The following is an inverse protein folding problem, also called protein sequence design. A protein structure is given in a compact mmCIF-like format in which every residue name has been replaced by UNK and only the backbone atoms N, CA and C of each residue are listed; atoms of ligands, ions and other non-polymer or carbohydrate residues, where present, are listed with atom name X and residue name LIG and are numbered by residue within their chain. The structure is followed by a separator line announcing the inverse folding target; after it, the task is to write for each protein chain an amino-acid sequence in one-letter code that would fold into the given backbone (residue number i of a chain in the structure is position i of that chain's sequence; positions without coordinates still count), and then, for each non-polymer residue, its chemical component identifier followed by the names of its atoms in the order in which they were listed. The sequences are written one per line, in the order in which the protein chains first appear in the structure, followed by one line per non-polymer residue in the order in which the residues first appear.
data_IF_937938626080
#
_entry.id   IF_937938626080
#
_cell.length_a   1.000
_cell.length_b   1.000
_cell.length_c   1.000
_cell.angle_alpha   90.00
_cell.angle_beta   90.00
_cell.angle_gamma   90.00
#
_symmetry.space_group_name_H-M   'P 1'
#
loop_
_entity.id
_entity.type
_entity.pdbx_description
1 polymer ?
#
# COMPACT_ATOMS: atom_id res chain seq x y z
N UNK A 1 -12.66 19.38 8.46
CA UNK A 1 -12.65 18.14 8.44
C UNK A 1 -14.42 17.31 8.77
N UNK A 2 -15.06 16.88 8.26
CA UNK A 2 -16.25 16.08 8.86
C UNK A 2 -16.14 15.02 9.26
N UNK A 3 -15.79 14.35 10.52
CA UNK A 3 -15.24 13.13 11.15
C UNK A 3 -16.72 12.07 10.87
N UNK A 4 -17.77 12.81 10.37
CA UNK A 4 -19.13 11.35 10.41
C UNK A 4 -18.89 11.15 8.57
N UNK A 5 -18.74 12.29 8.42
CA UNK A 5 -18.65 11.75 6.74
C UNK A 5 -17.76 11.32 6.05
N UNK A 6 -16.21 10.83 6.94
CA UNK A 6 -15.33 10.45 6.66
C UNK A 6 -15.28 8.56 7.31
N UNK A 7 -16.13 8.86 8.40
CA UNK A 7 -16.74 7.28 9.13
C UNK A 7 -17.65 6.67 8.07
N UNK A 8 -18.44 7.47 7.29
CA UNK A 8 -19.49 6.64 6.46
C UNK A 8 -18.67 6.12 5.13
N UNK A 9 -17.63 6.46 4.93
CA UNK A 9 -17.08 6.03 3.63
C UNK A 9 -16.50 4.69 4.25
N UNK A 10 -16.00 4.40 5.16
CA UNK A 10 -15.94 2.39 5.44
C UNK A 10 -14.11 3.24 5.54
N UNK A 11 -13.57 1.40 5.87
CA UNK A 11 -12.53 1.10 6.05
C UNK A 11 -12.23 1.36 4.21
N UNK A 12 -10.98 1.46 4.01
CA UNK A 12 -10.49 1.44 2.48
C UNK A 12 -9.17 1.43 1.78
N UNK A 13 -9.03 1.86 0.77
CA UNK A 13 -7.50 1.96 0.23
C UNK A 13 -6.61 3.41 1.21
N UNK A 14 -7.60 4.58 1.68
CA UNK A 14 -6.99 5.11 2.35
C UNK A 14 -7.69 5.53 3.80
N UNK A 15 -8.23 4.71 4.21
CA UNK A 15 -8.82 4.67 5.65
C UNK A 15 -8.97 3.25 6.31
N UNK A 16 -8.37 3.28 7.73
CA UNK A 16 -8.58 2.65 8.41
C UNK A 16 -8.73 2.76 10.08
N UNK A 17 -9.91 1.92 10.43
CA UNK A 17 -10.50 2.60 11.72
C UNK A 17 -9.30 1.45 13.12
N UNK A 18 -9.69 2.33 13.74
CA UNK A 18 -8.86 1.31 15.25
C UNK A 18 -9.78 2.06 16.28
N UNK A 19 -9.68 0.93 17.23
CA UNK A 19 -10.31 1.43 18.69
C UNK A 19 -9.49 1.60 19.48
N UNK A 20 -8.07 1.18 19.45
CA UNK A 20 -7.04 1.50 20.01
C UNK A 20 -5.50 1.33 19.38
N UNK A 21 -4.64 1.39 19.74
CA UNK A 21 -3.09 0.83 19.03
C UNK A 21 -2.94 0.60 20.20
N UNK A 22 -2.92 -0.84 20.46
CA UNK A 22 -2.15 -1.44 21.80
C UNK A 22 -0.28 -2.31 21.37
N UNK A 23 -0.34 -2.29 20.31
CA UNK A 23 0.68 -3.20 19.68
C UNK A 23 1.42 -2.46 18.15
N UNK A 24 3.10 -1.49 18.58
CA UNK A 24 3.62 -1.08 17.64
C UNK A 24 3.87 -1.97 16.43
N UNK A 25 3.92 -3.06 16.45
CA UNK A 25 4.53 -4.19 15.20
C UNK A 25 3.16 -4.42 14.60
N UNK A 26 1.77 -4.56 15.00
CA UNK A 26 0.84 -4.54 14.16
C UNK A 26 0.16 -3.23 13.41
N UNK A 27 0.20 -2.26 14.06
CA UNK A 27 -0.02 -0.85 13.41
C UNK A 27 1.38 -0.46 12.41
N UNK A 28 2.62 -0.73 12.89
CA UNK A 28 3.35 -0.47 11.90
C UNK A 28 3.16 -1.16 10.24
N UNK A 29 2.41 -1.67 10.46
CA UNK A 29 1.99 -2.88 9.20
C UNK A 29 0.84 -1.66 8.49
N UNK A 30 0.17 -1.47 9.00
CA UNK A 30 -1.16 -0.64 8.63
C UNK A 30 0.07 0.69 7.65
N UNK A 31 0.84 1.47 8.91
CA UNK A 31 1.12 2.77 8.56
C UNK A 31 2.01 2.52 6.84
N UNK A 32 2.48 1.25 7.35
CA UNK A 32 3.96 0.96 6.10
C UNK A 32 3.05 0.80 4.60
N UNK A 33 1.98 0.29 4.87
CA UNK A 33 1.08 -0.17 3.42
C UNK A 33 0.24 1.15 3.02
N UNK A 34 0.08 1.98 4.03
CA UNK A 34 -0.68 2.94 3.77
C UNK A 34 0.39 4.13 2.91
N UNK A 35 1.94 4.14 3.54
CA UNK A 35 2.50 4.97 2.79
C UNK A 35 3.14 4.43 2.10
N UNK A 36 3.24 3.23 1.21
CA UNK A 36 3.72 2.55 0.41
C UNK A 36 3.14 2.41 -0.51
N UNK A 37 1.47 2.49 -0.50
CA UNK A 37 0.43 3.15 -1.46
C UNK A 37 0.31 4.33 -2.13
N UNK A 38 -0.83 4.91 -1.30
CA UNK A 38 -1.30 6.48 -1.66
C UNK A 38 -1.51 7.10 -0.58
N UNK A 39 -1.14 6.39 0.39
CA UNK A 39 -1.03 7.53 2.21
C UNK A 39 -2.14 6.85 2.66
N UNK A 40 -2.59 7.86 3.48
CA UNK A 40 -4.29 7.42 4.22
C UNK A 40 -4.16 8.26 5.58
N UNK A 41 -5.66 7.76 6.45
CA UNK A 41 -5.60 8.56 7.45
C UNK A 41 -6.25 7.17 8.39
N UNK A 42 -5.94 6.90 9.54
CA UNK A 42 -6.18 6.16 10.37
C UNK A 42 -6.47 7.12 11.46
N UNK A 43 -8.06 5.82 11.85
CA UNK A 43 -8.98 6.99 12.72
C UNK A 43 -8.92 6.01 13.75
N UNK A 44 -8.27 6.54 15.09
CA UNK A 44 -8.25 5.99 16.56
C UNK A 44 -9.20 6.22 17.32
N UNK A 45 -9.88 5.21 17.90
CA UNK A 45 -11.14 6.05 18.48
C UNK A 45 -12.45 5.16 17.90
N UNK A 46 -12.29 4.66 16.86
CA UNK A 46 -13.33 4.03 16.08
C UNK A 46 -13.53 2.79 15.75
N UNK A 47 -14.21 2.10 16.13
CA UNK A 47 -14.23 0.67 15.97
C UNK A 47 -14.62 0.21 14.33
N UNK A 48 -14.15 -1.13 14.59
CA UNK A 48 -14.58 -1.23 12.70
C UNK A 48 -16.04 -1.85 12.28
N UNK A 49 -16.95 -1.33 12.99
CA UNK A 49 -18.05 -0.53 12.16
C UNK A 49 -18.76 0.56 12.47
N UNK A 50 -17.41 1.03 12.85
CA UNK A 50 -17.91 2.73 12.25
C UNK A 50 -18.52 3.57 13.35
N UNK A 51 -18.46 2.68 14.65
CA UNK A 51 -18.88 3.52 15.72
C UNK A 51 -17.80 4.19 16.52
N UNK A 52 -18.02 5.49 17.01
CA UNK A 52 -17.22 6.23 17.58
C UNK A 52 -17.18 5.73 19.37
N UNK A 53 -15.92 5.06 19.86
CA UNK A 53 -15.84 4.93 21.02
C UNK A 53 -15.04 5.79 22.04
N UNK A 54 -14.22 6.86 20.65
CA UNK A 54 -12.97 7.93 21.74
C UNK A 54 -11.85 7.08 22.01
N UNK A 55 -10.68 7.67 22.23
CA UNK A 55 -9.05 7.38 22.70
C UNK A 55 -9.61 7.53 24.01
N UNK A 56 -8.98 6.83 25.21
CA UNK A 56 -8.61 7.07 26.91
C UNK A 56 -7.92 8.49 26.80
N UNK A 57 -6.75 8.13 26.44
CA UNK A 57 -5.66 9.27 26.26
C UNK A 57 -5.09 9.67 24.75
N UNK A 58 -5.07 10.80 24.43
CA UNK A 58 -4.66 10.77 23.11
C UNK A 58 -2.98 11.12 22.54
N UNK A 59 -2.36 11.46 23.81
CA UNK A 59 -1.25 11.49 23.95
C UNK A 59 -0.38 10.08 24.16
N UNK A 60 -0.97 8.89 24.66
CA UNK A 60 -0.60 7.97 25.03
C UNK A 60 -0.80 6.82 23.48
N UNK A 61 -1.47 6.76 22.96
CA UNK A 61 -2.14 6.93 21.42
C UNK A 61 -0.98 7.00 20.74
N UNK A 62 -0.64 8.50 20.29
CA UNK A 62 0.65 9.12 19.18
C UNK A 62 1.58 8.72 19.95
N UNK A 63 2.24 8.85 21.39
CA UNK A 63 3.51 8.05 21.86
C UNK A 63 3.38 6.82 21.21
N UNK A 64 2.29 5.40 21.10
CA UNK A 64 2.88 4.37 20.35
C UNK A 64 2.58 4.31 18.95
N UNK A 65 2.30 5.16 17.85
CA UNK A 65 2.30 5.46 17.03
C UNK A 65 3.44 6.36 16.21
N UNK A 66 3.71 6.85 17.37
CA UNK A 66 5.25 7.72 16.77
C UNK A 66 6.47 6.60 17.29
N UNK A 67 6.24 6.02 18.06
CA UNK A 67 7.31 4.60 18.42
C UNK A 67 7.35 3.87 17.38
N UNK A 68 6.23 3.51 16.30
CA UNK A 68 5.69 2.39 16.02
C UNK A 68 6.61 2.93 14.38
N UNK A 69 5.88 3.91 13.98
CA UNK A 69 6.26 4.40 12.97
C UNK A 69 7.98 4.85 12.85
N UNK A 70 8.86 4.86 14.08
CA UNK A 70 10.13 5.53 14.05
C UNK A 70 10.87 4.27 14.12
N UNK A 71 10.45 3.34 15.43
CA UNK A 71 11.57 1.88 15.58
C UNK A 71 11.33 0.55 14.88
N UNK A 72 9.90 0.07 14.39
CA UNK A 72 9.25 -0.92 13.98
C UNK A 72 9.06 -0.60 12.37
N UNK A 73 9.51 0.62 11.63
CA UNK A 73 9.52 0.85 10.33
C UNK A 73 10.70 1.53 9.33
N UNK A 74 10.78 0.63 8.35
CA UNK A 74 12.41 0.72 7.87
C UNK A 74 12.36 1.20 6.27
N UNK A 75 12.56 2.26 6.31
CA UNK A 75 12.94 3.63 6.34
C UNK A 75 12.11 4.03 7.32
N UNK A 76 12.10 4.83 8.69
CA UNK A 76 11.11 5.24 9.51
C UNK A 76 10.13 6.50 8.90
N UNK A 77 8.94 6.50 9.14
CA UNK A 77 7.79 7.21 8.72
C UNK A 77 7.58 8.04 9.77
N UNK A 78 7.44 9.81 9.05
CA UNK A 78 6.84 11.01 9.66
C UNK A 78 5.37 10.75 9.94
N UNK A 79 4.53 10.82 10.94
CA UNK A 79 3.25 10.98 10.77
C UNK A 79 2.50 12.54 11.71
N UNK A 80 1.78 13.17 11.19
CA UNK A 80 0.87 14.06 11.34
C UNK A 80 -0.12 14.07 11.70
N UNK A 81 -0.99 14.29 13.41
CA UNK A 81 -1.90 14.44 14.18
C UNK A 81 -3.14 15.25 14.32
N UNK A 82 -4.13 14.72 14.30
CA UNK A 82 -5.42 15.76 14.90
C UNK A 82 -6.21 15.11 15.53
N UNK A 83 -6.88 15.73 16.87
CA UNK A 83 -7.35 15.44 17.52
C UNK A 83 -8.96 15.96 16.72
N UNK A 84 -10.21 15.22 16.68
CA UNK A 84 -11.39 15.70 17.06
C UNK A 84 -12.36 15.59 18.16
N UNK A 85 -12.80 16.24 18.71
CA UNK A 85 -13.67 16.22 19.65
C UNK A 85 -15.18 16.11 19.21
N UNK A 86 -15.89 15.27 19.38
CA UNK A 86 -16.86 15.27 19.23
C UNK A 86 -18.63 15.38 19.94
N UNK A 87 -19.82 15.16 19.62
CA UNK A 87 -21.01 16.17 19.94
C UNK A 87 -21.28 15.43 21.76
N UNK A 88 -20.42 14.22 21.64
CA UNK A 88 -20.49 13.39 23.23
C UNK A 88 -19.44 13.46 24.25
N UNK A 89 -18.16 14.75 23.63
CA UNK A 89 -17.26 14.38 24.74
C UNK A 89 -16.32 13.75 24.62
N UNK A 90 -15.87 12.66 23.37
CA UNK A 90 -15.76 11.66 22.99
C UNK A 90 -14.49 12.27 21.44
N UNK A 91 -12.74 11.87 22.37
CA UNK A 91 -12.19 12.28 21.05
C UNK A 91 -12.18 10.85 20.31
N UNK A 92 -11.88 11.17 19.22
CA UNK A 92 -11.15 10.76 17.61
C UNK A 92 -9.79 11.47 17.63
N UNK A 93 -8.47 10.14 17.51
CA UNK A 93 -6.99 11.07 16.99
C UNK A 93 -7.19 10.27 15.25
N UNK A 94 -6.99 11.34 14.66
CA UNK A 94 -6.82 11.18 12.98
C UNK A 94 -5.19 11.30 12.60
N UNK A 95 -4.73 10.03 12.34
CA UNK A 95 -3.18 10.02 11.59
C UNK A 95 -2.94 9.96 10.52
N UNK A 96 -2.77 11.32 9.93
CA UNK A 96 -2.37 11.12 8.32
C UNK A 96 -0.99 10.17 8.03
N UNK A 97 -1.10 9.83 6.95
CA UNK A 97 0.19 9.13 6.77
C UNK A 97 0.24 9.05 5.38
N UNK A 98 1.10 10.26 4.81
CA UNK A 98 1.66 10.28 3.80
C UNK A 98 1.97 9.56 3.01
N UNK A 99 2.30 9.38 1.16
CA UNK A 99 2.59 8.47 0.46
C UNK A 99 4.04 9.02 0.27
N UNK A 100 4.93 7.91 0.42
CA UNK A 100 5.61 7.92 0.06
C UNK A 100 6.73 7.85 -0.54
N UNK A 101 7.58 8.47 -0.98
CA UNK A 101 8.82 9.12 -2.25
C UNK A 101 9.99 8.10 -1.64
N UNK A 102 10.20 7.16 -0.33
CA UNK A 102 10.97 6.56 -0.19
C UNK A 102 10.75 5.26 0.03
N UNK A 103 9.83 4.24 -1.13
CA UNK A 103 9.47 2.80 -0.84
C UNK A 103 11.27 2.32 -1.24
N UNK A 104 10.45 0.80 -0.63
CA UNK A 104 9.26 0.66 0.23
C UNK A 104 9.46 0.44 1.86
N UNK A 105 8.70 1.47 2.59
CA UNK A 105 8.57 1.12 3.96
C UNK A 105 8.47 -0.33 4.33
N UNK A 106 9.46 -1.25 4.76
CA UNK A 106 9.53 -2.23 5.32
C UNK A 106 8.67 -2.55 6.99
N UNK A 107 7.88 -3.22 7.92
CA UNK A 107 7.53 -3.19 8.88
C UNK A 107 8.06 -4.25 9.59
N UNK A 108 8.46 -4.19 10.79
CA UNK A 108 9.45 -5.46 12.18
C UNK A 108 8.17 -6.89 12.23
N UNK A 109 8.39 -7.60 11.96
CA UNK A 109 7.43 -8.89 12.03
C UNK A 109 7.92 -9.46 13.57
N UNK A 110 9.21 -9.23 13.31
CA UNK A 110 9.61 -10.31 14.33
C UNK A 110 11.07 -9.45 14.45
N UNK A 111 12.03 -9.59 15.92
CA UNK A 111 13.34 -9.04 16.04
C UNK A 111 14.20 -9.15 14.88
N UNK A 112 14.72 -8.76 13.83
CA UNK A 112 15.53 -8.83 12.97
C UNK A 112 14.54 -9.14 11.77
N UNK A 113 13.56 -9.35 11.58
CA UNK A 113 12.59 -9.95 10.40
C UNK A 113 11.69 -8.28 9.85
N UNK A 114 11.98 -7.75 8.92
CA UNK A 114 11.60 -7.16 8.18
C UNK A 114 10.68 -7.45 7.09
N UNK A 115 9.46 -6.57 6.73
CA UNK A 115 8.74 -6.91 5.41
C UNK A 115 7.99 -5.89 5.19
N UNK A 116 7.84 -5.94 3.34
CA UNK A 116 6.87 -4.95 2.47
C UNK A 116 5.85 -4.98 3.23
N UNK A 117 4.47 -4.01 3.33
CA UNK A 117 3.06 -4.20 3.15
C UNK A 117 2.34 -3.21 2.13
N UNK A 118 1.66 -3.52 1.02
CA UNK A 118 0.98 -2.61 0.62
C UNK A 118 -0.26 -2.81 1.24
N UNK A 119 -1.15 -2.00 0.45
CA UNK A 119 -3.03 -1.59 1.12
C UNK A 119 -3.59 -2.09 -0.37
N UNK A 120 -4.31 -2.75 -0.06
CA UNK A 120 -5.27 -3.47 -0.94
C UNK A 120 -6.68 -3.45 -0.30
N UNK A 121 -7.33 -2.50 -0.88
CA UNK A 121 -8.69 -2.37 -0.47
C UNK A 121 -8.61 -2.08 0.98
N UNK A 122 -9.37 -2.77 1.61
CA UNK A 122 -8.75 -2.13 3.21
C UNK A 122 -8.19 -3.34 4.17
N UNK A 123 -7.64 -3.82 2.94
CA UNK A 123 -6.37 -4.73 3.98
C UNK A 123 -4.84 -4.08 3.48
N UNK A 124 -4.01 -4.68 4.86
CA UNK A 124 -2.51 -4.41 4.79
C UNK A 124 -1.89 -5.99 4.44
N UNK A 125 -1.53 -6.11 3.49
CA UNK A 125 -1.25 -7.08 2.48
C UNK A 125 0.71 -7.06 2.72
N UNK A 126 1.02 -8.27 3.02
CA UNK A 126 2.37 -8.50 2.87
C UNK A 126 2.90 -8.15 1.48
N UNK A 127 3.76 -7.50 0.93
CA UNK A 127 4.55 -7.60 -0.90
C UNK A 127 5.28 -9.02 -0.92
N UNK A 128 5.25 -8.86 -2.26
CA UNK A 128 6.38 -9.80 -2.67
C UNK A 128 7.27 -9.34 -2.90
N UNK A 129 8.48 -9.75 -2.89
CA UNK A 129 9.80 -9.55 -3.01
C UNK A 129 10.50 -8.87 -4.78
N UNK A 130 9.08 -9.20 -5.09
CA UNK A 130 8.63 -8.42 -6.68
C UNK A 130 8.52 -6.97 -6.45
N UNK A 131 7.05 -7.08 -5.73
CA UNK A 131 6.36 -6.18 -5.46
C UNK A 131 7.23 -5.05 -4.39
N UNK A 132 8.01 -5.32 -3.70
CA UNK A 132 8.89 -4.50 -3.34
C UNK A 132 9.73 -3.75 -4.04
N UNK A 133 10.52 -4.65 -5.09
CA UNK A 133 11.39 -4.10 -5.98
C UNK A 133 10.31 -3.09 -7.04
N UNK A 134 9.72 -3.42 -7.20
CA UNK A 134 8.15 -2.43 -8.21
C UNK A 134 8.80 -0.77 -6.98
N UNK A 135 8.11 -1.18 -5.94
CA UNK A 135 7.97 0.06 -5.17
C UNK A 135 9.43 0.81 -4.79
N UNK A 136 10.44 0.11 -5.13
CA UNK A 136 11.97 0.80 -4.58
C UNK A 136 12.00 1.55 -6.11
N UNK A 137 11.37 1.15 -7.11
CA UNK A 137 11.96 2.19 -8.47
C UNK A 137 10.81 3.53 -8.64
N UNK A 138 9.72 3.66 -7.85
CA UNK A 138 8.82 3.97 -7.66
C UNK A 138 9.48 5.37 -7.45
N UNK A 139 10.83 5.61 -7.19
CA UNK A 139 11.51 6.85 -6.46
C UNK A 139 10.74 7.98 -7.66
N UNK A 140 10.81 9.39 -7.42
CA UNK A 140 10.50 10.86 -8.39
C UNK A 140 11.80 10.51 -9.15
N UNK A 141 12.76 10.08 -8.92
CA UNK A 141 14.15 10.25 -9.70
C UNK A 141 13.83 9.44 -10.60
N UNK A 142 13.52 8.02 -10.33
CA UNK A 142 13.15 7.17 -11.37
C UNK A 142 11.93 6.82 -11.73
N UNK A 143 11.52 7.89 -12.27
CA UNK A 143 10.58 8.03 -13.65
C UNK A 143 11.54 8.24 -14.73
N UNK A 144 11.72 6.69 -14.74
CA UNK A 144 12.97 6.63 -16.15
C UNK A 144 12.11 7.12 -17.21
N UNK A 145 12.23 7.78 -18.06
CA UNK A 145 11.83 8.54 -19.37
C UNK A 145 11.19 7.34 -19.96
N UNK A 146 10.08 7.54 -20.22
CA UNK A 146 9.34 6.23 -21.18
C UNK A 146 10.20 5.61 -22.20
N UNK A 147 10.79 5.07 -22.39
CA UNK A 147 11.78 4.27 -23.36
C UNK A 147 10.77 3.49 -24.36
N UNK A 148 11.64 3.68 -25.53
CA UNK A 148 10.59 3.11 -26.88
C UNK A 148 10.45 1.71 -26.48
N UNK A 149 8.94 1.56 -26.67
CA UNK A 149 8.84 0.22 -26.51
C UNK A 149 9.20 -0.93 -27.57
N UNK A 150 9.59 -2.05 -27.54
CA UNK A 150 9.82 -2.77 -28.84
C UNK A 150 8.56 -3.79 -29.55
N UNK A 151 8.50 -4.10 -30.04
CA UNK A 151 7.04 -4.91 -31.02
C UNK A 151 6.21 -5.54 -29.99
N UNK A 152 7.49 -6.77 -28.99
CA UNK A 152 6.85 -7.59 -27.99
C UNK A 152 6.23 -7.03 -27.01
N UNK A 153 6.37 -5.69 -25.96
CA UNK A 153 6.17 -5.23 -25.58
C UNK A 153 4.52 -4.20 -25.57
N UNK A 154 4.69 -3.93 -27.18
CA UNK A 154 3.45 -3.05 -27.95
C UNK A 154 2.56 -4.13 -27.69
N UNK A 155 2.91 -5.38 -28.16
CA UNK A 155 1.78 -6.64 -28.43
C UNK A 155 1.01 -7.03 -26.94
N UNK A 156 1.87 -6.68 -25.85
CA UNK A 156 0.87 -7.18 -24.80
C UNK A 156 -0.01 -6.03 -24.36
N UNK A 157 -0.04 -4.87 -24.73
CA UNK A 157 -0.24 -3.71 -24.08
C UNK A 157 -1.93 -3.44 -25.05
N UNK A 158 -1.31 -3.86 -26.52
CA UNK A 158 -2.49 -3.86 -27.33
C UNK A 158 -3.28 -5.42 -26.80
N UNK A 159 -3.13 -6.12 -26.38
CA UNK A 159 -3.97 -7.58 -26.40
C UNK A 159 -4.40 -7.12 -24.94
N UNK A 160 -3.66 -6.49 -23.72
CA UNK A 160 -4.79 -5.62 -22.95
C UNK A 160 -5.70 -5.00 -22.78
N UNK A 161 -5.67 -3.83 -24.32
CA UNK A 161 -6.78 -2.91 -24.41
C UNK A 161 -7.80 -3.59 -25.28
N UNK A 162 -7.57 -4.35 -26.31
CA UNK A 162 -8.47 -4.86 -27.06
C UNK A 162 -9.22 -6.69 -27.22
N UNK A 163 -8.54 -7.60 -25.93
CA UNK A 163 -8.66 -8.62 -25.58
C UNK A 163 -8.89 -8.61 -24.92
N UNK A 164 -8.48 -8.66 -23.43
CA UNK A 164 -8.36 -9.28 -22.00
C UNK A 164 -8.13 -8.38 -21.09
N UNK A 165 -9.04 -8.18 -20.20
CA UNK A 165 -8.55 -7.19 -19.22
C UNK A 165 -7.53 -7.53 -18.38
N UNK A 166 -6.80 -8.99 -18.03
CA UNK A 166 -5.88 -9.36 -17.09
C UNK A 166 -4.62 -10.24 -18.11
N UNK A 167 -3.58 -10.45 -17.86
CA UNK A 167 -2.80 -11.49 -18.77
C UNK A 167 -1.49 -11.70 -17.69
N UNK A 168 -1.36 -13.39 -17.52
CA UNK A 168 -0.18 -14.08 -17.03
C UNK A 168 0.52 -14.17 -17.58
N UNK A 169 1.96 -14.71 -16.91
CA UNK A 169 3.13 -15.23 -17.64
C UNK A 169 3.16 -16.07 -18.34
N UNK A 170 2.26 -17.01 -18.61
CA UNK A 170 1.62 -18.18 -19.28
C UNK A 170 1.19 -17.61 -20.25
N UNK A 171 -0.08 -17.32 -20.40
CA UNK A 171 -0.30 -16.42 -21.39
C UNK A 171 0.57 -15.64 -22.67
N UNK A 172 0.98 -14.42 -21.53
CA UNK A 172 2.09 -13.71 -22.69
C UNK A 172 3.31 -14.22 -23.14
N UNK A 173 4.03 -15.61 -22.54
CA UNK A 173 4.74 -16.31 -23.16
C UNK A 173 4.12 -17.10 -24.65
N UNK A 174 2.90 -17.58 -24.87
CA UNK A 174 1.99 -18.01 -25.46
C UNK A 174 2.06 -17.31 -26.72
N UNK A 175 1.39 -16.02 -26.59
CA UNK A 175 0.74 -14.88 -26.65
C UNK A 175 2.35 -14.03 -27.82
N UNK A 176 3.74 -14.04 -27.01
CA UNK A 176 5.16 -13.84 -27.95
C UNK A 176 5.53 -14.73 -28.44
N UNK A 177 5.27 -16.05 -28.17
CA UNK A 177 6.29 -17.56 -28.56
C UNK A 177 7.73 -16.87 -27.89
N UNK A 178 7.81 -17.14 -26.71
CA UNK A 178 9.24 -16.39 -26.01
C UNK A 178 9.09 -17.55 -24.85
N UNK A 179 10.63 -17.88 -24.25
CA UNK A 179 11.26 -17.98 -22.83
C UNK A 179 10.20 -17.16 -21.69
N UNK A 180 9.70 -18.46 -21.01
CA UNK A 180 9.22 -18.27 -19.65
C UNK A 180 9.87 -16.89 -18.76
N UNK A 181 11.34 -17.39 -19.01
CA UNK A 181 12.26 -15.78 -18.08
C UNK A 181 11.92 -14.74 -19.38
N UNK A 182 12.06 -14.64 -20.46
CA UNK A 182 11.90 -13.69 -21.01
C UNK A 182 10.89 -12.98 -21.30
N UNK A 183 9.74 -13.68 -21.02
CA UNK A 183 8.22 -13.21 -20.97
C UNK A 183 8.08 -12.34 -19.77
N UNK A 184 8.54 -13.25 -18.79
CA UNK A 184 8.47 -12.47 -17.03
C UNK A 184 9.62 -11.32 -16.76
N UNK A 185 10.67 -11.53 -17.27
CA UNK A 185 11.46 -9.87 -17.62
C UNK A 185 10.55 -9.11 -18.37
N UNK A 186 10.30 -8.69 -19.23
CA UNK A 186 9.46 -7.93 -20.15
C UNK A 186 8.48 -7.48 -19.12
N UNK A 187 7.48 -8.58 -18.98
CA UNK A 187 6.37 -7.98 -17.76
C UNK A 187 7.11 -7.34 -16.59
N UNK A 188 7.85 -7.96 -15.89
CA UNK A 188 8.25 -6.68 -15.31
C UNK A 188 9.14 -5.59 -15.34
N UNK A 189 9.72 -5.43 -16.10
CA UNK A 189 9.90 -4.38 -17.29
C UNK A 189 8.84 -3.18 -17.13
N UNK A 190 7.84 -3.87 -17.86
CA UNK A 190 6.44 -3.17 -17.99
C UNK A 190 6.24 -2.31 -17.27
N UNK A 191 6.03 -3.14 -15.46
CA UNK A 191 5.62 -2.85 -14.52
C UNK A 191 6.03 -1.98 -13.85
N UNK A 192 7.91 -2.58 -13.74
CA UNK A 192 8.71 -1.23 -13.44
C UNK A 192 8.62 0.79 -14.08
N UNK A 193 8.47 0.20 -15.14
CA UNK A 193 8.21 1.37 -16.11
C UNK A 193 6.50 2.36 -15.82
N UNK A 194 6.02 1.51 -15.00
CA UNK A 194 4.20 2.32 -14.91
C UNK A 194 3.37 1.62 -15.90
N UNK A 195 3.57 0.79 -17.07
CA UNK A 195 2.97 0.37 -18.11
C UNK A 195 1.88 -0.68 -17.62
N UNK A 196 1.92 -1.29 -16.92
CA UNK A 196 1.44 -2.64 -15.77
C UNK A 196 1.35 -2.63 -14.82
N UNK A 197 0.61 -2.85 -13.56
CA UNK A 197 0.31 -3.19 -12.73
C UNK A 197 -0.06 -4.69 -12.58
N UNK A 198 0.80 -5.12 -11.51
CA UNK A 198 1.38 -6.47 -10.73
C UNK A 198 0.20 -6.76 -9.84
N UNK A 199 -0.41 -7.76 -10.15
CA UNK A 199 -1.37 -8.81 -9.04
C UNK A 199 -0.74 -9.81 -8.45
N UNK A 200 -0.51 -10.21 -7.65
CA UNK A 200 0.11 -11.19 -6.79
C UNK A 200 -0.79 -12.14 -5.92
N UNK A 201 -1.89 -11.89 -5.81
CA UNK A 201 -2.58 -12.40 -4.70
C UNK A 201 -3.84 -13.31 -5.19
N UNK A 202 -4.24 -13.45 -6.31
CA UNK A 202 -5.05 -14.73 -6.42
C UNK A 202 -4.00 -15.99 -6.88
N UNK A 203 -4.51 -17.30 -7.51
CA UNK A 203 -3.62 -18.59 -7.58
C UNK A 203 -2.56 -18.30 -8.00
N UNK A 204 -2.68 -17.34 -9.40
CA UNK A 204 -1.57 -17.39 -10.54
C UNK A 204 -1.86 -15.85 -10.31
N UNK A 205 -0.53 -15.00 -10.98
CA UNK A 205 -0.20 -13.85 -10.62
C UNK A 205 -0.61 -13.25 -11.78
N UNK A 206 -0.88 -11.79 -11.93
CA UNK A 206 -1.72 -11.60 -13.64
C UNK A 206 -1.23 -10.32 -13.31
N UNK A 207 -1.56 -9.68 -14.93
CA UNK A 207 -0.78 -8.25 -15.31
C UNK A 207 -1.91 -7.24 -15.69
N UNK A 208 -2.28 -6.48 -15.52
CA UNK A 208 -3.28 -5.41 -15.99
C UNK A 208 -2.61 -4.23 -16.53
N UNK A 209 -3.57 -3.04 -17.36
CA UNK A 209 -3.31 -1.92 -17.38
C UNK A 209 -2.85 -1.21 -16.70
#
# INVERSE_FOLDING_TARGET
MNLRALISRGEGERLEFKKKTTHPTRIARTLASLANTHGGQVLVGVDDDGRVVGVRDAEEEMFVLRDAATHYIDPPLTLSFREIETEDDLVVLVVDVAESFNKPHRAQVAPGEWRGYVRVRDESVQASNLTEKVLARQQPEARLEKLPLTKDELRVLDYLKNNQPRITVAQYTKLINVSRRRAYRTLIKLVLHGYLRYHDKEKEPYYTL
#
